data_IF_214038820360
#
_entry.id   IF_214038820360
#
_cell.length_a   1.000
_cell.length_b   1.000
_cell.length_c   1.000
_cell.angle_alpha   90.00
_cell.angle_beta   90.00
_cell.angle_gamma   90.00
#
_symmetry.space_group_name_H-M   'P 1'
#
loop_
_entity.id
_entity.type
_entity.pdbx_description
1 polymer ?
#
# COMPACT_ATOMS: atom_id res chain seq x y z
N UNK A 1 42.11 10.10 14.14
CA UNK A 1 40.98 9.53 14.47
C UNK A 1 40.20 10.77 14.05
N UNK A 2 38.98 10.30 13.25
CA UNK A 2 38.54 11.54 12.55
C UNK A 2 36.74 11.08 13.60
N UNK A 3 36.69 12.32 14.02
CA UNK A 3 35.28 12.39 15.20
C UNK A 3 34.43 12.51 13.72
N UNK A 4 33.24 11.75 13.32
CA UNK A 4 32.35 12.23 12.63
C UNK A 4 31.29 12.94 13.13
N UNK A 5 31.07 14.03 13.74
CA UNK A 5 29.85 14.62 14.30
C UNK A 5 28.54 14.62 13.37
N UNK A 6 27.79 13.40 13.88
CA UNK A 6 26.42 13.57 13.35
C UNK A 6 25.66 14.71 13.75
N UNK A 7 25.74 15.37 12.90
CA UNK A 7 24.69 16.80 12.87
C UNK A 7 23.00 16.32 12.87
N UNK A 8 22.56 16.66 13.89
CA UNK A 8 20.79 16.32 14.05
C UNK A 8 20.27 17.16 12.77
N UNK A 9 19.66 16.11 12.42
CA UNK A 9 18.83 16.52 10.76
C UNK A 9 17.59 16.82 11.47
N UNK A 10 17.56 18.29 10.93
CA UNK A 10 16.69 19.20 10.99
C UNK A 10 15.07 18.99 10.73
N UNK A 11 13.92 19.10 11.84
CA UNK A 11 12.69 19.16 12.03
C UNK A 11 11.75 19.55 10.93
N UNK A 12 11.26 18.79 10.07
CA UNK A 12 10.38 18.62 9.90
C UNK A 12 9.95 20.50 8.29
N UNK A 13 9.83 19.66 7.28
CA UNK A 13 8.96 20.43 6.34
C UNK A 13 9.30 20.07 4.57
N UNK A 14 10.75 20.13 4.26
CA UNK A 14 11.74 19.78 2.86
C UNK A 14 12.44 19.07 2.48
N UNK A 15 12.04 18.05 1.59
CA UNK A 15 12.57 17.05 0.83
C UNK A 15 13.96 17.18 0.29
N UNK A 16 14.74 16.56 -0.30
CA UNK A 16 16.02 16.55 -1.22
C UNK A 16 16.12 17.47 -1.76
N UNK A 17 14.88 18.02 -2.55
CA UNK A 17 14.76 18.92 -3.88
C UNK A 17 14.58 20.47 -2.90
N UNK A 18 14.34 20.18 -1.97
CA UNK A 18 14.31 21.94 -1.17
C UNK A 18 12.60 22.24 -1.22
N UNK A 19 11.83 21.23 -1.89
CA UNK A 19 9.99 21.46 -1.59
C UNK A 19 9.94 21.18 -0.78
N UNK A 20 8.69 21.27 -0.47
CA UNK A 20 7.72 20.47 0.86
C UNK A 20 6.75 19.83 -0.05
N UNK A 21 6.42 18.73 1.27
CA UNK A 21 5.73 17.97 0.89
C UNK A 21 4.55 18.17 0.38
N UNK A 22 4.29 19.12 0.58
CA UNK A 22 2.93 20.19 -0.41
C UNK A 22 2.97 19.90 -2.30
N UNK A 23 4.17 20.43 -2.21
CA UNK A 23 4.59 21.02 -3.74
C UNK A 23 4.58 19.94 -4.27
N UNK A 24 5.55 19.02 -3.53
CA UNK A 24 5.32 17.28 -4.24
C UNK A 24 4.38 16.53 -4.65
N UNK A 25 3.22 17.13 -3.65
CA UNK A 25 2.00 16.31 -3.83
C UNK A 25 1.16 17.07 -4.90
N UNK A 26 1.69 18.53 -5.16
CA UNK A 26 1.12 19.33 -6.40
C UNK A 26 1.40 18.81 -7.79
N UNK A 27 2.85 18.82 -7.59
CA UNK A 27 3.77 18.25 -9.08
C UNK A 27 3.34 16.69 -9.34
N UNK A 28 3.11 15.80 -8.36
CA UNK A 28 2.40 14.32 -8.80
C UNK A 28 1.05 14.58 -9.21
N UNK A 29 0.63 15.43 -9.00
CA UNK A 29 -0.92 15.83 -9.47
C UNK A 29 -1.25 15.70 -10.48
N UNK A 30 -0.01 16.84 -11.22
CA UNK A 30 -0.28 17.60 -12.73
C UNK A 30 0.56 16.05 -13.69
N UNK A 31 1.07 14.97 -13.47
CA UNK A 31 1.72 13.86 -14.30
C UNK A 31 0.48 12.93 -15.34
N UNK A 32 0.46 13.06 -16.21
CA UNK A 32 -0.90 12.13 -17.57
C UNK A 32 -0.49 11.01 -17.39
N UNK A 33 0.49 10.10 -17.27
CA UNK A 33 1.14 9.14 -17.68
C UNK A 33 1.85 8.46 -16.27
N UNK A 34 1.52 7.24 -16.27
CA UNK A 34 2.32 5.89 -15.28
C UNK A 34 3.74 6.03 -15.02
N UNK A 35 4.48 6.10 -16.30
CA UNK A 35 5.87 6.40 -16.58
C UNK A 35 6.91 7.55 -16.16
N UNK A 36 5.70 8.52 -16.57
CA UNK A 36 6.11 9.67 -15.95
C UNK A 36 6.25 9.71 -14.11
N UNK A 37 5.14 9.36 -13.91
CA UNK A 37 4.54 9.01 -12.56
C UNK A 37 5.47 8.51 -11.49
N UNK A 38 5.90 7.31 -12.43
CA UNK A 38 7.44 6.69 -11.60
C UNK A 38 8.77 7.33 -11.78
N UNK A 39 9.03 8.03 -12.78
CA UNK A 39 10.16 8.48 -12.89
C UNK A 39 9.83 9.89 -11.91
N UNK A 40 8.59 10.45 -11.37
CA UNK A 40 9.24 11.63 -9.88
C UNK A 40 8.60 10.77 -8.99
N UNK A 41 8.18 9.65 -8.47
CA UNK A 41 8.36 8.81 -7.83
C UNK A 41 9.27 8.84 -7.29
N UNK A 42 10.32 7.80 -8.23
CA UNK A 42 11.36 7.08 -7.40
C UNK A 42 12.64 7.95 -7.17
N UNK A 43 12.88 9.00 -7.81
CA UNK A 43 14.01 9.74 -6.83
C UNK A 43 13.72 10.49 -5.41
N UNK A 44 12.10 10.82 -5.37
CA UNK A 44 11.52 11.09 -3.85
C UNK A 44 12.00 9.99 -2.76
N UNK A 45 12.01 8.61 -3.27
CA UNK A 45 11.74 7.50 -2.30
C UNK A 45 12.93 7.16 -1.97
N UNK A 46 14.15 6.95 -3.49
CA UNK A 46 15.59 6.79 -3.03
C UNK A 46 16.28 7.85 -2.28
N UNK A 47 15.64 9.11 -2.56
CA UNK A 47 16.14 10.22 -1.49
C UNK A 47 16.17 9.66 0.52
N UNK A 48 14.96 8.30 0.95
CA UNK A 48 15.27 8.28 1.96
C UNK A 48 15.84 7.00 2.00
N UNK A 49 16.79 7.00 3.58
CA UNK A 49 17.32 5.79 3.95
C UNK A 49 17.19 4.39 4.21
N UNK A 50 17.63 3.31 3.76
CA UNK A 50 17.18 2.25 5.34
C UNK A 50 16.86 2.50 5.61
N UNK A 51 17.27 3.38 6.69
CA UNK A 51 16.99 3.31 7.84
C UNK A 51 15.51 3.85 8.35
N UNK A 52 15.02 5.15 7.49
CA UNK A 52 13.49 5.42 7.56
C UNK A 52 12.77 4.38 7.34
N UNK A 53 13.21 3.19 6.15
CA UNK A 53 12.14 2.02 6.38
C UNK A 53 12.43 1.29 7.39
N UNK A 54 13.27 1.23 8.11
CA UNK A 54 13.21 0.50 9.34
C UNK A 54 12.40 1.46 10.84
N UNK A 55 12.58 2.81 10.55
CA UNK A 55 11.74 3.03 11.28
C UNK A 55 10.44 3.53 10.98
N UNK A 56 9.72 2.78 9.64
CA UNK A 56 8.12 2.55 9.34
C UNK A 56 8.12 1.07 10.27
N UNK A 57 8.36 0.39 9.55
CA UNK A 57 8.50 -0.98 10.06
C UNK A 57 8.31 -0.90 11.98
N UNK A 58 9.30 0.01 13.01
CA UNK A 58 9.08 -0.10 14.22
C UNK A 58 7.85 0.60 14.78
N UNK A 59 7.38 1.85 14.17
CA UNK A 59 6.29 2.40 14.31
C UNK A 59 4.78 1.39 13.61
N UNK A 60 5.32 0.98 13.08
CA UNK A 60 3.77 -0.59 12.37
C UNK A 60 3.99 -1.42 13.53
N UNK A 61 5.01 -1.60 14.03
CA UNK A 61 5.17 -2.69 15.25
C UNK A 61 4.51 -2.48 16.44
N UNK A 62 4.87 -1.20 16.47
CA UNK A 62 4.36 -0.42 18.01
C UNK A 62 2.78 -0.15 17.85
N UNK A 63 2.33 0.11 16.52
CA UNK A 63 0.52 0.19 16.22
C UNK A 63 -0.13 -1.25 16.52
N UNK A 64 0.73 -2.41 16.40
CA UNK A 64 0.18 -3.54 16.07
C UNK A 64 0.50 -4.45 17.85
N UNK A 65 1.02 -3.95 18.69
CA UNK A 65 1.29 -3.96 19.64
C UNK A 65 0.57 -5.33 20.35
N UNK A 66 -0.72 -4.76 20.73
CA UNK A 66 -1.89 -5.15 21.55
C UNK A 66 -2.78 -6.54 20.99
N UNK A 67 -2.45 -6.76 19.54
CA UNK A 67 -2.80 -7.83 18.61
C UNK A 67 -2.32 -9.04 19.28
N UNK A 68 -3.50 -10.41 18.79
CA UNK A 68 -2.88 -11.76 18.78
C UNK A 68 -1.35 -11.82 18.74
N UNK A 69 -0.51 -12.62 19.45
CA UNK A 69 0.80 -12.73 18.87
C UNK A 69 0.82 -13.28 17.92
N UNK A 70 0.06 -14.55 16.98
CA UNK A 70 0.18 -15.15 15.53
C UNK A 70 0.07 -14.58 14.44
N UNK A 71 -1.23 -13.84 15.11
CA UNK A 71 -1.96 -12.84 13.85
C UNK A 71 -0.85 -11.41 13.70
N UNK A 72 -0.38 -11.28 15.00
CA UNK A 72 0.93 -9.45 14.65
C UNK A 72 1.79 -9.99 14.09
N UNK A 73 2.44 -11.25 14.37
CA UNK A 73 3.71 -12.08 13.66
C UNK A 73 3.48 -11.91 12.29
N UNK A 74 2.65 -12.59 11.72
CA UNK A 74 2.09 -12.72 10.59
C UNK A 74 2.08 -11.55 9.56
N UNK A 75 1.50 -10.38 10.11
CA UNK A 75 0.96 -9.33 9.82
C UNK A 75 2.08 -8.72 9.74
N UNK A 76 3.08 -8.54 10.67
CA UNK A 76 4.61 -7.38 10.70
C UNK A 76 5.22 -8.26 9.88
N UNK A 77 5.14 -9.03 9.24
CA UNK A 77 6.57 -9.95 8.41
C UNK A 77 6.22 -9.41 7.16
N UNK A 78 4.36 -9.87 6.92
CA UNK A 78 4.26 -9.07 5.26
C UNK A 78 4.43 -7.66 5.41
N UNK A 79 3.60 -7.14 6.42
CA UNK A 79 4.28 -5.55 5.98
C UNK A 79 5.32 -5.20 5.63
N UNK A 80 6.82 -5.98 6.71
CA UNK A 80 7.96 -5.56 6.14
C UNK A 80 8.14 -6.07 5.16
N UNK A 81 8.43 -7.55 4.73
CA UNK A 81 8.40 -7.64 2.90
C UNK A 81 7.63 -6.83 1.83
N UNK A 82 7.05 -6.31 2.21
CA UNK A 82 6.42 -5.05 1.34
C UNK A 82 7.01 -4.28 1.23
N UNK A 83 6.75 -3.23 2.16
CA UNK A 83 7.43 -1.92 2.44
C UNK A 83 9.44 -2.28 2.06
N UNK A 84 9.84 -3.60 2.29
CA UNK A 84 11.25 -3.56 1.71
C UNK A 84 11.18 -3.88 -0.19
N UNK A 85 10.25 -5.10 -0.01
CA UNK A 85 10.12 -5.65 -1.83
C UNK A 85 9.72 -4.01 -2.59
N UNK A 86 8.73 -3.42 -1.86
CA UNK A 86 8.22 -2.33 -3.06
C UNK A 86 9.72 -1.08 -3.49
N UNK A 87 10.28 -0.67 -2.15
CA UNK A 87 11.53 0.27 -2.31
C UNK A 87 12.41 -0.69 -3.04
N UNK A 88 12.71 -1.60 -3.07
CA UNK A 88 13.52 -2.57 -4.16
C UNK A 88 13.12 -2.17 -5.16
N UNK A 89 12.03 -2.40 -5.50
CA UNK A 89 11.26 -2.33 -6.83
C UNK A 89 11.21 -1.12 -7.68
N UNK A 90 11.36 -0.05 -7.02
CA UNK A 90 11.28 1.56 -7.24
C UNK A 90 13.02 1.53 -7.89
N UNK A 91 13.92 0.88 -6.89
CA UNK A 91 14.81 1.09 -7.27
C UNK A 91 15.63 0.67 -8.50
N UNK A 92 15.54 -0.98 -8.86
CA UNK A 92 15.57 -1.19 -9.68
C UNK A 92 14.55 -0.86 -11.04
N UNK A 93 13.23 -0.40 -11.18
CA UNK A 93 12.65 -0.31 -11.71
C UNK A 93 13.03 1.24 -12.87
N UNK A 94 13.57 1.65 -11.81
CA UNK A 94 14.31 3.71 -12.04
C UNK A 94 16.04 2.94 -12.75
N UNK A 95 16.24 1.90 -12.50
CA UNK A 95 18.01 1.82 -12.52
C UNK A 95 17.83 0.74 -13.98
N UNK A 96 16.98 0.31 -14.39
CA UNK A 96 16.88 -0.59 -15.86
C UNK A 96 15.64 0.57 -16.50
N UNK A 97 14.97 1.72 -16.11
CA UNK A 97 14.43 2.74 -17.06
C UNK A 97 13.22 2.29 -17.43
N UNK A 98 12.53 0.89 -16.73
CA UNK A 98 11.21 0.88 -16.94
C UNK A 98 10.34 1.70 -17.37
N UNK A 99 10.43 2.73 -16.88
CA UNK A 99 9.39 4.18 -17.02
C UNK A 99 8.95 4.39 -18.15
N UNK A 100 10.12 4.41 -18.85
CA UNK A 100 10.05 4.90 -20.59
C UNK A 100 9.25 4.43 -21.62
N UNK A 101 8.44 2.70 -20.40
CA UNK A 101 7.62 1.74 -21.49
C UNK A 101 6.43 1.88 -21.12
N UNK A 102 5.89 2.55 -19.85
CA UNK A 102 4.90 3.50 -19.26
C UNK A 102 4.01 3.93 -20.01
N UNK A 103 3.05 4.01 -20.50
CA UNK A 103 2.47 5.44 -21.40
C UNK A 103 0.98 5.70 -20.98
N UNK A 104 0.55 4.13 -20.37
CA UNK A 104 -1.29 4.11 -19.92
C UNK A 104 -1.03 5.35 -19.07
N UNK A 105 -1.97 5.87 -19.43
CA UNK A 105 -2.86 7.67 -18.13
C UNK A 105 -3.24 6.98 -17.05
N UNK A 106 -2.51 8.24 -16.14
CA UNK A 106 -3.07 8.40 -15.00
C UNK A 106 -4.45 9.23 -14.51
N UNK A 107 -5.39 8.36 -14.47
CA UNK A 107 -7.09 8.46 -14.29
C UNK A 107 -6.98 10.10 -13.58
N UNK A 108 -7.61 11.18 -13.39
CA UNK A 108 -8.49 12.10 -12.66
C UNK A 108 -8.76 11.80 -10.84
N UNK A 109 -9.33 10.75 -11.00
CA UNK A 109 -9.34 10.17 -9.74
C UNK A 109 -8.40 9.41 -9.05
N UNK A 110 -7.09 8.95 -9.95
CA UNK A 110 -5.91 8.60 -9.46
C UNK A 110 -5.10 9.72 -9.18
N UNK A 111 -5.34 10.85 -9.30
CA UNK A 111 -4.35 12.33 -9.15
C UNK A 111 -5.00 12.81 -7.99
N UNK A 112 -6.27 12.56 -7.33
CA UNK A 112 -6.92 13.25 -6.37
C UNK A 112 -6.34 12.47 -5.02
N UNK A 113 -5.28 11.13 -5.57
CA UNK A 113 -4.61 10.58 -4.57
C UNK A 113 -3.75 11.57 -3.83
N UNK A 114 -2.84 12.32 -4.62
CA UNK A 114 -1.86 13.37 -3.95
C UNK A 114 -2.13 14.48 -3.58
N UNK A 115 -3.42 15.12 -3.54
CA UNK A 115 -3.95 15.68 -2.87
C UNK A 115 -4.73 15.15 -1.38
N UNK A 116 -5.21 13.99 -1.73
CA UNK A 116 -5.57 12.99 -0.31
C UNK A 116 -3.90 13.12 0.81
N UNK A 117 -2.89 12.89 -0.03
CA UNK A 117 -1.38 12.95 0.66
C UNK A 117 -1.16 14.27 1.08
N UNK A 118 -1.41 15.10 0.47
CA UNK A 118 -0.60 16.51 1.17
C UNK A 118 -1.54 17.08 2.55
N UNK A 119 -2.95 16.44 2.64
CA UNK A 119 -3.62 16.99 3.43
C UNK A 119 -3.55 15.70 4.96
N UNK A 120 -2.88 15.01 4.86
CA UNK A 120 -2.41 13.62 5.55
C UNK A 120 -1.08 14.56 6.01
N UNK A 121 -0.22 14.62 5.39
CA UNK A 121 1.73 14.86 5.52
C UNK A 121 1.06 16.54 6.42
N UNK A 122 0.36 17.18 5.81
CA UNK A 122 -0.01 18.70 6.67
C UNK A 122 -0.23 18.29 7.89
N UNK A 123 -1.01 17.60 8.33
CA UNK A 123 -1.66 16.98 9.85
C UNK A 123 -0.20 17.31 10.59
N UNK A 124 -0.02 18.16 11.97
CA UNK A 124 0.79 17.90 13.02
C UNK A 124 0.32 16.24 13.90
N UNK A 125 -0.47 16.09 13.72
CA UNK A 125 -1.67 15.12 14.15
C UNK A 125 -0.99 13.73 13.88
N UNK A 126 -0.82 12.74 14.24
CA UNK A 126 -0.95 11.17 14.18
C UNK A 126 0.47 10.46 13.97
N UNK A 127 0.57 9.37 14.88
CA UNK A 127 1.90 8.73 15.35
C UNK A 127 3.37 8.29 14.52
N UNK A 128 3.41 9.18 13.11
CA UNK A 128 4.68 9.03 12.25
C UNK A 128 5.06 10.63 12.14
N UNK A 129 5.82 10.88 12.28
CA UNK A 129 6.74 11.75 11.46
C UNK A 129 6.26 12.13 9.91
N UNK A 130 5.96 13.79 9.61
CA UNK A 130 5.22 13.77 7.90
C UNK A 130 6.55 12.83 7.37
N UNK A 131 7.53 13.17 7.34
CA UNK A 131 8.36 12.46 6.27
C UNK A 131 7.97 11.14 6.04
N UNK A 132 7.79 10.74 7.27
CA UNK A 132 8.06 8.82 7.48
C UNK A 132 6.78 8.97 6.54
N UNK A 133 5.55 9.52 7.09
CA UNK A 133 4.33 9.40 6.29
C UNK A 133 4.24 9.83 4.96
N UNK A 134 4.74 10.77 4.43
CA UNK A 134 5.15 10.78 3.07
C UNK A 134 5.89 9.53 2.13
N UNK A 135 6.96 9.24 2.84
CA UNK A 135 7.31 7.56 2.05
C UNK A 135 6.72 6.81 2.18
N UNK A 136 5.51 6.42 3.43
CA UNK A 136 4.31 5.45 3.24
C UNK A 136 3.27 5.92 2.16
N UNK A 137 3.13 7.18 1.75
CA UNK A 137 2.18 7.14 0.12
C UNK A 137 2.69 7.00 -0.63
N UNK A 138 4.50 7.44 -1.14
CA UNK A 138 4.81 7.01 -2.15
C UNK A 138 4.88 5.63 -2.26
N UNK A 139 5.16 4.94 -1.30
CA UNK A 139 5.16 3.81 -1.43
C UNK A 139 4.03 2.91 -2.41
N UNK A 140 3.28 3.13 -1.49
CA UNK A 140 1.61 2.87 -1.79
C UNK A 140 1.36 3.38 -3.25
N UNK A 141 1.40 4.36 -3.44
CA UNK A 141 1.05 5.34 -4.67
C UNK A 141 1.45 4.86 -5.54
N UNK A 142 2.67 4.64 -5.22
CA UNK A 142 3.22 3.55 -6.66
C UNK A 142 2.67 1.87 -6.81
N UNK A 143 3.23 1.16 -5.79
CA UNK A 143 1.51 0.26 -6.02
C UNK A 143 0.90 0.34 -6.87
N UNK A 144 -0.39 1.37 -6.13
CA UNK A 144 -1.47 1.68 -7.12
C UNK A 144 -1.93 2.03 -7.87
N UNK A 145 -1.13 3.38 -8.43
CA UNK A 145 -0.93 3.59 -9.34
C UNK A 145 -0.21 3.31 -10.69
N UNK A 146 1.08 3.34 -10.31
CA UNK A 146 2.11 3.06 -11.16
C UNK A 146 2.07 1.84 -11.48
N UNK A 147 1.60 0.69 -10.83
CA UNK A 147 1.81 -0.49 -11.10
C UNK A 147 0.68 -0.97 -11.24
N UNK A 148 -0.51 -0.32 -10.90
CA UNK A 148 -1.93 -0.79 -10.70
C UNK A 148 -2.18 -2.47 -9.79
N UNK A 149 -1.24 -2.53 -8.77
CA UNK A 149 -1.02 -3.37 -8.04
C UNK A 149 -1.97 -3.09 -6.73
N UNK A 150 -2.48 -3.89 -5.39
CA UNK A 150 -2.93 -3.58 -4.75
C UNK A 150 -2.50 -3.00 -3.31
N UNK A 151 -2.82 -2.27 -3.17
CA UNK A 151 -1.94 -1.33 -1.54
C UNK A 151 -1.65 -1.92 -0.82
N UNK A 152 -2.29 -3.07 -0.65
CA UNK A 152 -1.77 -4.35 0.21
C UNK A 152 -1.13 -5.52 -0.40
N UNK A 153 0.20 -6.29 -0.01
CA UNK A 153 -0.06 -7.55 -1.23
C UNK A 153 -0.97 -8.36 -1.10
N UNK A 154 -0.93 -9.44 -1.86
CA UNK A 154 -1.42 -10.68 -2.31
C UNK A 154 -0.87 -11.81 -0.64
N UNK A 155 -1.74 -11.95 -0.30
CA UNK A 155 -1.63 -12.67 1.34
C UNK A 155 -1.49 -11.76 2.47
N UNK A 156 -1.78 -10.44 2.30
CA UNK A 156 -2.06 -9.76 3.52
C UNK A 156 -2.91 -10.32 4.49
N UNK A 157 -3.08 -10.55 5.52
CA UNK A 157 -4.05 -10.95 6.60
C UNK A 157 -5.03 -9.85 6.88
N UNK A 158 -6.12 -10.15 7.27
CA UNK A 158 -6.97 -9.14 7.88
C UNK A 158 -7.90 -10.17 9.00
N UNK A 159 -8.35 -9.81 9.97
CA UNK A 159 -9.23 -10.25 11.02
C UNK A 159 -9.99 -11.19 10.29
N UNK A 160 -10.54 -12.47 10.88
CA UNK A 160 -10.93 -13.77 10.64
C UNK A 160 -10.58 -14.38 9.61
N UNK A 161 -9.20 -14.33 9.68
CA UNK A 161 -8.24 -14.60 8.67
C UNK A 161 -8.43 -15.18 7.32
N UNK A 162 -8.65 -13.80 7.01
CA UNK A 162 -9.16 -12.94 5.52
C UNK A 162 -7.41 -12.64 5.01
N UNK A 163 -7.39 -12.91 3.58
CA UNK A 163 -6.39 -12.21 3.35
C UNK A 163 -6.34 -11.36 1.63
N UNK A 164 -5.59 -10.84 1.33
CA UNK A 164 -5.71 -10.23 -0.18
C UNK A 164 -5.21 -11.46 -1.23
N UNK A 165 -6.42 -11.76 -1.90
CA UNK A 165 -6.09 -12.36 -3.15
C UNK A 165 -5.86 -12.08 -4.70
N UNK A 166 -5.38 -12.93 -5.60
CA UNK A 166 -5.33 -12.85 -6.98
C UNK A 166 -5.83 -14.04 -7.70
N UNK A 167 -7.23 -13.70 -8.11
CA UNK A 167 -7.74 -14.44 -8.96
C UNK A 167 -7.98 -14.14 -10.15
N UNK A 168 -7.44 -15.08 -11.46
CA UNK A 168 -7.74 -14.51 -12.67
C UNK A 168 -7.27 -13.30 -13.18
N UNK A 169 -5.78 -13.09 -12.49
CA UNK A 169 -5.80 -11.87 -13.19
C UNK A 169 -6.57 -10.64 -11.84
N UNK A 170 -7.40 -10.63 -10.76
CA UNK A 170 -8.06 -10.03 -10.17
C UNK A 170 -8.05 -9.91 -9.38
N UNK A 171 -7.64 -8.96 -8.55
CA UNK A 171 -7.12 -8.84 -7.30
C UNK A 171 -8.62 -8.60 -6.25
N UNK A 172 -8.64 -9.46 -4.81
CA UNK A 172 -9.75 -9.08 -4.20
C UNK A 172 -8.71 -9.09 -2.64
N UNK A 173 -9.90 -7.87 -1.98
CA UNK A 173 -9.44 -7.40 -0.87
C UNK A 173 -10.71 -7.35 0.49
N UNK A 174 -10.49 -7.81 1.20
CA UNK A 174 -11.48 -7.96 2.27
C UNK A 174 -12.44 -7.30 2.25
N UNK A 175 -11.60 -5.92 2.56
CA UNK A 175 -12.18 -4.73 3.08
C UNK A 175 -12.60 -3.53 2.32
N UNK A 176 -12.71 -3.66 0.84
CA UNK A 176 -12.48 -2.59 -0.41
C UNK A 176 -13.66 -1.60 -0.08
N UNK A 177 -14.55 -2.32 0.55
CA UNK A 177 -15.95 -1.80 0.20
C UNK A 177 -15.66 -0.98 1.93
N UNK A 178 -15.42 -1.48 2.87
CA UNK A 178 -14.90 -1.04 4.28
C UNK A 178 -14.28 -0.10 4.60
N UNK A 179 -13.98 1.07 3.92
CA UNK A 179 -13.10 2.13 3.67
C UNK A 179 -14.07 3.07 4.31
N UNK A 180 -15.36 2.96 4.55
CA UNK A 180 -16.21 4.41 5.29
C UNK A 180 -15.64 4.79 6.82
N UNK A 181 -14.85 3.94 7.17
CA UNK A 181 -14.46 3.85 9.16
C UNK A 181 -13.62 4.19 9.39
N UNK A 182 -12.65 4.88 8.56
CA UNK A 182 -11.32 5.63 8.52
C UNK A 182 -10.98 6.62 7.51
N UNK A 183 -10.47 7.83 8.58
CA UNK A 183 -9.87 8.76 7.73
C UNK A 183 -8.76 8.64 6.97
N UNK A 184 -8.68 9.19 5.47
CA UNK A 184 -7.15 8.65 5.00
C UNK A 184 -7.03 7.10 4.03
N UNK A 185 -8.12 6.82 4.31
CA UNK A 185 -8.54 4.92 3.78
C UNK A 185 -7.42 5.15 1.85
N UNK A 186 -6.66 4.20 1.83
CA UNK A 186 -5.90 4.03 0.79
C UNK A 186 -7.15 3.54 -0.06
N UNK A 187 -7.98 2.99 0.43
CA UNK A 187 -8.94 1.82 -0.11
C UNK A 187 -9.81 2.27 -1.66
N UNK A 188 -10.14 3.80 -1.61
CA UNK A 188 -10.56 4.17 -2.70
C UNK A 188 -9.42 4.03 -4.02
N UNK A 189 -8.50 4.50 -4.00
CA UNK A 189 -7.56 3.89 -5.19
C UNK A 189 -7.24 2.99 -5.18
N UNK A 190 -7.39 1.94 -4.43
CA UNK A 190 -6.96 0.30 -4.28
C UNK A 190 -7.48 -0.17 -5.44
N UNK A 191 -6.67 -0.60 -6.42
CA UNK A 191 -7.71 -1.27 -7.56
C UNK A 191 -8.15 -2.54 -7.47
N UNK A 192 -7.92 -3.49 -6.16
CA UNK A 192 -8.27 -4.53 -5.85
C UNK A 192 -10.58 -4.43 -5.96
N UNK A 193 -10.56 -5.57 -6.02
CA UNK A 193 -12.19 -5.54 -5.69
C UNK A 193 -12.51 -5.92 -4.69
N UNK A 194 -13.75 -5.76 -4.10
CA UNK A 194 -14.57 -6.04 -2.80
C UNK A 194 -13.86 -7.73 -2.77
N UNK A 195 -13.45 -8.87 -1.93
CA UNK A 195 -13.57 -9.94 -2.27
C UNK A 195 -15.46 -9.91 -2.12
N UNK A 196 -16.03 -11.04 -2.51
CA UNK A 196 -17.38 -11.06 -2.37
C UNK A 196 -18.12 -11.77 -1.24
N UNK A 197 -19.00 -11.29 -0.78
CA UNK A 197 -19.62 -12.15 0.28
C UNK A 197 -20.09 -13.47 -0.21
N UNK A 198 -20.14 -14.60 0.89
CA UNK A 198 -20.35 -15.95 0.91
C UNK A 198 -21.30 -16.13 -0.18
N UNK A 199 -21.33 -16.51 -1.16
CA UNK A 199 -22.04 -17.82 -2.05
C UNK A 199 -22.09 -17.15 -3.85
N UNK A 200 -20.87 -16.06 -4.01
CA UNK A 200 -20.50 -15.52 -5.29
C UNK A 200 -19.69 -16.61 -6.18
N UNK A 201 -20.17 -17.73 -6.15
CA UNK A 201 -19.53 -18.62 -7.25
C UNK A 201 -17.49 -18.25 -7.83
N UNK A 202 -17.21 -19.12 -6.78
CA UNK A 202 -15.78 -19.63 -6.49
C UNK A 202 -15.61 -20.67 -5.83
N UNK A 203 -14.99 -21.92 -5.84
CA UNK A 203 -14.25 -22.89 -5.10
C UNK A 203 -13.34 -22.50 -4.56
N UNK A 204 -13.15 -22.61 -2.97
CA UNK A 204 -12.16 -21.55 -2.71
C UNK A 204 -10.60 -22.59 -2.88
N UNK A 205 -9.98 -22.00 -4.18
CA UNK A 205 -8.87 -22.22 -4.78
C UNK A 205 -7.43 -22.05 -3.68
N UNK A 206 -7.39 -23.43 -2.83
CA UNK A 206 -5.94 -22.80 -1.75
C UNK A 206 -6.72 -22.30 -0.35
N UNK A 207 -8.41 -22.32 0.13
CA UNK A 207 -8.88 -22.02 0.91
C UNK A 207 -8.58 -23.18 2.21
N UNK A 208 -8.71 -22.97 3.46
CA UNK A 208 -8.63 -23.61 4.45
C UNK A 208 -10.12 -24.26 4.74
N UNK A 209 -9.97 -25.72 5.82
CA UNK A 209 -11.15 -26.77 5.41
C UNK A 209 -12.02 -25.94 5.81
N UNK A 210 -12.01 -25.51 6.73
CA UNK A 210 -13.26 -24.37 6.94
C UNK A 210 -13.86 -23.77 5.91
N UNK A 211 -13.24 -23.32 5.05
CA UNK A 211 -13.88 -22.25 4.28
C UNK A 211 -14.41 -23.36 2.96
N UNK A 212 -14.05 -24.12 2.68
CA UNK A 212 -14.43 -25.52 1.71
C UNK A 212 -15.55 -25.97 1.97
N UNK A 213 -15.69 -26.37 3.65
CA UNK A 213 -16.86 -27.34 4.37
C UNK A 213 -17.67 -25.94 4.13
N UNK A 214 -17.76 -24.77 4.69
CA UNK A 214 -18.89 -23.08 4.38
C UNK A 214 -19.00 -23.22 3.05
N UNK A 215 -18.36 -22.91 1.91
CA UNK A 215 -18.72 -23.31 0.77
C UNK A 215 -19.63 -24.35 0.12
N UNK A 216 -19.35 -25.48 0.35
CA UNK A 216 -20.49 -26.49 0.39
C UNK A 216 -21.51 -26.40 0.85
N UNK A 217 -21.66 -26.25 2.09
CA UNK A 217 -23.20 -26.03 3.02
C UNK A 217 -23.92 -24.90 2.29
N UNK A 218 -23.24 -24.06 1.88
CA UNK A 218 -23.26 -22.65 1.36
C UNK A 218 -24.48 -23.29 -0.08
N UNK A 219 -23.46 -23.59 -0.56
CA UNK A 219 -23.71 -24.14 -1.80
C UNK A 219 -25.17 -25.20 -1.81
N UNK A 220 -25.40 -25.98 -0.97
CA UNK A 220 -26.34 -26.97 -0.72
C UNK A 220 -27.88 -26.12 -0.04
N UNK A 221 -27.43 -25.02 0.87
CA UNK A 221 -28.44 -24.18 1.02
C UNK A 221 -28.59 -23.29 0.51
N UNK A 222 -28.59 -22.43 -0.78
CA UNK A 222 -28.76 -21.47 -1.21
C UNK A 222 -28.47 -21.45 -2.52
N UNK A 223 -28.41 -22.35 -3.03
CA UNK A 223 -28.02 -23.03 -4.64
C UNK A 223 -28.91 -24.31 -4.85
N UNK A 224 -30.13 -24.60 -5.00
CA UNK A 224 -30.70 -25.65 -5.06
C UNK A 224 -30.50 -25.89 -6.56
N UNK A 225 -29.05 -27.19 -6.99
CA UNK A 225 -29.23 -28.08 -8.09
C UNK A 225 -30.17 -28.87 -7.99
N UNK A 226 -31.33 -27.56 -8.90
CA UNK A 226 -32.69 -29.28 -9.34
C UNK A 226 -31.78 -29.41 -10.86
N UNK A 227 -31.40 -30.89 -10.54
CA UNK A 227 -31.24 -31.46 -11.42
C UNK A 227 -32.11 -31.97 -12.73
#
# INVERSE_FOLDING_TARGET
>A
MALFSFSPKNDTTTNVSGRTIAEECTSLAQVSNRGELGSRIAPLVLAYSPGDIQQMKRNFETKVRDLDPEYRERLTKKIAEHLLGTYQRIRLDNQQGVYKTMTQLVTEKQKTYWTMVAGQCSKLEGGDAPSIRFLKYLLAGYCMIVLEEPGHPVGMPFPGNDTVQLVDGTWYCPVRDKAGDVDAALCPFCPARQTPEIGYLRPPVGGSDHRKKEYIEHIHQHHHFNG
#
